data_IF_532688817647
#
_entry.id   IF_532688817647
#
_cell.length_a   1.000
_cell.length_b   1.000
_cell.length_c   1.000
_cell.angle_alpha   90.00
_cell.angle_beta   90.00
_cell.angle_gamma   90.00
#
_symmetry.space_group_name_H-M   'P 1'
#
loop_
_entity.id
_entity.type
_entity.pdbx_description
1 polymer ?
#
# COMPACT_ATOMS: atom_id res chain seq x y z
N UNK A 1 4.54 14.89 -17.59
CA UNK A 1 6.19 14.68 -16.80
C UNK A 1 5.42 13.62 -15.31
N UNK A 2 5.39 12.06 -15.68
CA UNK A 2 4.67 11.29 -14.54
C UNK A 2 5.95 11.20 -13.55
N UNK A 3 5.65 11.74 -12.24
CA UNK A 3 6.86 12.13 -11.34
C UNK A 3 6.92 10.29 -10.91
N UNK A 4 8.28 9.70 -10.78
CA UNK A 4 8.20 8.54 -10.13
C UNK A 4 6.90 8.18 -9.10
N UNK A 5 6.27 7.51 -8.84
CA UNK A 5 5.51 7.12 -7.44
C UNK A 5 6.08 6.47 -6.69
N UNK A 6 5.92 6.86 -5.57
CA UNK A 6 7.14 6.02 -4.36
C UNK A 6 6.22 4.62 -4.16
N UNK A 7 7.08 3.76 -4.34
CA UNK A 7 5.92 2.80 -3.87
C UNK A 7 6.67 2.15 -2.33
N UNK A 8 5.15 1.76 -1.66
CA UNK A 8 5.17 1.23 -0.64
C UNK A 8 4.43 -0.31 -0.20
N UNK A 9 5.19 -1.00 0.74
CA UNK A 9 4.13 -1.91 1.24
C UNK A 9 3.30 -1.47 2.64
N UNK A 10 2.31 -1.92 3.07
CA UNK A 10 1.43 -1.95 4.23
C UNK A 10 0.92 -3.02 4.38
N UNK A 11 1.12 -3.62 5.63
CA UNK A 11 0.81 -4.59 6.43
C UNK A 11 0.03 -4.34 6.88
N UNK A 12 -1.04 -5.29 7.29
CA UNK A 12 -2.77 -5.28 8.27
C UNK A 12 -2.59 -6.53 8.72
N UNK A 13 -3.84 -6.20 10.02
CA UNK A 13 -4.07 -7.22 10.31
C UNK A 13 -5.02 -7.74 9.69
N UNK A 14 -5.69 -9.09 9.70
CA UNK A 14 -6.80 -9.95 9.27
C UNK A 14 -6.36 -9.93 7.53
N UNK A 15 -7.36 -10.70 6.95
CA UNK A 15 -7.34 -11.01 5.88
C UNK A 15 -8.72 -9.76 5.04
N UNK A 16 -7.83 -8.81 4.49
CA UNK A 16 -8.95 -7.83 3.43
C UNK A 16 -9.27 -8.60 2.30
N UNK A 17 -10.87 -8.28 1.84
CA UNK A 17 -11.43 -8.91 0.74
C UNK A 17 -10.52 -8.40 -0.33
N UNK A 18 -10.30 -9.41 -1.44
CA UNK A 18 -9.56 -8.67 -2.70
C UNK A 18 -10.73 -7.94 -3.46
N UNK A 19 -11.77 -7.16 -3.27
CA UNK A 19 -12.79 -6.05 -3.66
C UNK A 19 -11.97 -4.92 -3.12
N UNK A 20 -11.77 -4.99 -1.89
CA UNK A 20 -10.98 -3.32 -1.56
C UNK A 20 -9.79 -3.09 -2.35
N UNK A 21 -9.05 -3.87 -2.92
CA UNK A 21 -7.88 -3.31 -4.17
C UNK A 21 -8.14 -2.09 -4.98
N UNK A 22 -9.53 -2.20 -5.71
CA UNK A 22 -9.34 -1.55 -6.75
C UNK A 22 -10.04 0.14 -5.81
N UNK A 23 -10.61 -0.47 -4.72
CA UNK A 23 -11.10 1.22 -3.54
C UNK A 23 -9.76 1.84 -3.18
N UNK A 24 -8.64 1.33 -2.60
CA UNK A 24 -7.65 1.47 -2.10
C UNK A 24 -6.43 1.89 -3.34
N UNK A 25 -7.06 2.25 -4.77
CA UNK A 25 -6.03 2.85 -5.76
C UNK A 25 -5.13 1.98 -6.60
N UNK A 26 -5.69 1.05 -7.14
CA UNK A 26 -4.81 -0.56 -7.82
C UNK A 26 -3.73 -1.04 -7.34
N UNK A 27 -4.49 -1.19 -5.57
CA UNK A 27 -2.94 -1.61 -4.33
C UNK A 27 -3.32 -3.34 -4.93
N UNK A 28 -2.24 -3.57 -4.96
CA UNK A 28 -2.09 -5.17 -4.82
C UNK A 28 -2.35 -5.78 -3.37
N UNK A 29 -3.02 -6.47 -3.36
CA UNK A 29 -3.64 -7.62 -2.60
C UNK A 29 -3.17 -8.98 -2.68
N UNK A 30 -2.08 -9.17 -1.21
CA UNK A 30 -1.73 -10.30 -0.97
C UNK A 30 -2.02 -10.67 0.59
N UNK A 31 -2.49 -11.83 0.32
CA UNK A 31 -2.93 -12.84 1.75
C UNK A 31 -1.98 -13.61 2.13
N UNK A 32 -1.28 -13.29 3.47
CA UNK A 32 0.07 -14.35 4.07
C UNK A 32 -0.53 -15.31 4.97
N UNK A 33 -0.04 -16.39 4.68
CA UNK A 33 -0.64 -17.63 5.81
C UNK A 33 -0.33 -17.73 7.29
N UNK A 34 0.01 -16.01 7.66
CA UNK A 34 0.10 -15.83 8.81
C UNK A 34 -0.87 -15.15 9.77
N UNK A 35 -2.23 -14.80 8.46
CA UNK A 35 -3.11 -14.35 8.47
C UNK A 35 -3.52 -12.87 8.75
N UNK A 36 -2.25 -12.30 7.90
CA UNK A 36 -2.06 -10.70 8.03
C UNK A 36 -2.64 -10.63 6.35
N UNK A 37 -2.66 -9.31 5.52
CA UNK A 37 -2.31 -8.72 4.45
C UNK A 37 -1.46 -7.79 3.86
N UNK A 38 -0.65 -8.21 3.29
CA UNK A 38 -0.30 -7.44 2.28
C UNK A 38 -0.44 -6.81 1.19
N UNK A 39 -0.56 -5.21 1.15
CA UNK A 39 -0.84 -4.40 0.36
C UNK A 39 0.22 -3.23 -0.60
N UNK A 40 0.71 -3.57 -1.77
CA UNK A 40 1.65 -2.81 -2.37
C UNK A 40 1.07 -1.43 -3.15
N UNK A 41 1.46 -0.67 -2.95
CA UNK A 41 1.02 0.23 -3.34
C UNK A 41 2.04 1.43 -4.36
N UNK A 42 1.50 2.17 -5.35
CA UNK A 42 2.28 3.15 -5.73
C UNK A 42 1.97 4.76 -5.67
N UNK A 43 2.45 5.58 -5.01
CA UNK A 43 1.70 6.64 -4.48
C UNK A 43 2.28 7.67 -5.09
N UNK A 44 1.43 9.04 -5.91
CA UNK A 44 2.17 9.66 -6.22
C UNK A 44 3.52 11.07 -5.75
N UNK A 45 2.11 10.89 -4.22
CA UNK A 45 2.82 11.86 -2.89
C UNK A 45 2.27 10.99 -1.71
N UNK A 46 3.12 11.82 -0.65
CA UNK A 46 2.82 11.48 0.53
C UNK A 46 1.09 11.75 1.15
N UNK A 47 0.59 12.32 0.36
CA UNK A 47 -1.04 12.76 0.56
C UNK A 47 -1.64 11.95 0.26
N UNK A 48 -1.53 11.05 -1.18
CA UNK A 48 -1.72 9.85 -1.69
C UNK A 48 -1.44 8.79 -0.45
N UNK A 49 -0.44 8.56 0.37
CA UNK A 49 0.21 7.49 1.73
C UNK A 49 -0.81 7.40 2.47
N UNK A 50 -1.44 8.90 2.62
CA UNK A 50 -1.59 9.20 4.33
C UNK A 50 -3.32 8.76 4.50
N UNK A 51 -3.89 9.18 2.69
CA UNK A 51 -5.07 8.82 2.23
C UNK A 51 -5.65 7.34 2.40
N UNK A 52 -4.27 6.72 2.27
CA UNK A 52 -4.45 5.21 2.31
C UNK A 52 -4.85 4.90 3.37
N UNK A 53 -3.83 5.07 4.48
CA UNK A 53 -3.54 5.21 5.88
C UNK A 53 -4.95 5.29 6.55
N UNK A 54 -5.61 6.47 6.27
CA UNK A 54 -6.81 6.97 6.83
C UNK A 54 -7.67 6.11 6.20
N UNK A 55 -8.22 5.47 5.26
CA UNK A 55 -8.69 4.66 4.35
C UNK A 55 -8.51 2.86 5.19
N UNK A 56 -8.14 2.63 5.80
CA UNK A 56 -7.37 1.66 6.41
C UNK A 56 -7.78 1.86 8.02
N UNK A 57 -7.48 3.00 8.54
CA UNK A 57 -8.20 3.35 10.29
C UNK A 57 -9.46 3.20 9.45
N UNK A 58 -10.39 3.57 8.62
CA UNK A 58 -11.86 3.70 8.74
C UNK A 58 -12.69 2.59 8.72
N UNK A 59 -11.77 1.43 8.53
CA UNK A 59 -12.40 0.17 7.95
C UNK A 59 -11.81 -0.47 9.46
N UNK A 60 -11.69 -0.02 10.62
CA UNK A 60 -10.90 -0.40 12.30
C UNK A 60 -9.55 -1.78 11.79
N UNK A 61 -8.93 -1.70 10.45
CA UNK A 61 -7.93 -2.46 10.59
C UNK A 61 -6.56 -2.04 11.15
N UNK A 62 -6.03 -2.95 12.02
CA UNK A 62 -4.97 -2.55 12.45
C UNK A 62 -3.90 -2.23 11.47
N UNK A 63 -2.76 -1.17 11.45
CA UNK A 63 -1.39 -1.17 10.42
C UNK A 63 -1.04 -2.37 11.47
N UNK A 64 -0.37 -2.97 10.76
CA UNK A 64 1.41 -3.63 11.74
C UNK A 64 2.12 -3.00 11.21
N UNK A 65 2.46 -2.69 9.85
CA UNK A 65 4.05 -2.43 9.16
C UNK A 65 3.79 -1.52 7.84
N UNK A 66 4.37 -0.18 7.84
CA UNK A 66 4.75 -0.22 6.62
C UNK A 66 5.96 0.66 6.12
N UNK A 67 6.48 -0.41 5.07
CA UNK A 67 7.85 0.22 4.29
C UNK A 67 7.72 0.45 2.73
N UNK A 68 8.57 1.62 2.78
CA UNK A 68 9.42 2.29 1.80
C UNK A 68 9.84 1.37 0.85
N UNK A 69 9.65 0.95 -0.65
CA UNK A 69 10.14 -0.28 -1.71
C UNK A 69 10.73 0.98 -1.77
N UNK A 70 11.99 0.54 -1.93
CA UNK A 70 12.94 1.59 -2.88
C UNK A 70 12.67 1.29 -3.96
N UNK A 71 12.47 2.21 -5.00
CA UNK A 71 12.49 2.02 -6.63
C UNK A 71 13.92 1.81 -6.99
N UNK A 72 14.44 0.83 -7.83
CA UNK A 72 15.85 0.99 -8.12
C UNK A 72 16.03 2.70 -8.66
N UNK A 73 17.06 3.35 -8.40
CA UNK A 73 17.42 4.51 -8.94
C UNK A 73 17.47 4.71 -10.11
N UNK A 74 16.60 5.42 -10.74
CA UNK A 74 16.31 5.66 -12.36
C UNK A 74 17.88 5.66 -12.59
N UNK A 75 18.00 4.47 -13.44
CA UNK A 75 19.23 4.55 -14.37
C UNK A 75 19.26 6.21 -15.20
N UNK A 76 19.92 6.86 -15.17
CA UNK A 76 19.83 8.50 -15.48
C UNK A 76 21.06 8.22 -15.95
N UNK A 77 21.27 8.46 -17.40
CA UNK A 77 22.14 8.08 -18.20
C UNK A 77 23.51 9.01 -17.87
#
# INVERSE_FOLDING_TARGET
>A
MTMPGERYEVRVAGHLDPCWSAWLGDAAVGHDADGTTTLRVTVADQAGLHGLLGRLRDLGVPLLALQALDLPPRDDP
#
